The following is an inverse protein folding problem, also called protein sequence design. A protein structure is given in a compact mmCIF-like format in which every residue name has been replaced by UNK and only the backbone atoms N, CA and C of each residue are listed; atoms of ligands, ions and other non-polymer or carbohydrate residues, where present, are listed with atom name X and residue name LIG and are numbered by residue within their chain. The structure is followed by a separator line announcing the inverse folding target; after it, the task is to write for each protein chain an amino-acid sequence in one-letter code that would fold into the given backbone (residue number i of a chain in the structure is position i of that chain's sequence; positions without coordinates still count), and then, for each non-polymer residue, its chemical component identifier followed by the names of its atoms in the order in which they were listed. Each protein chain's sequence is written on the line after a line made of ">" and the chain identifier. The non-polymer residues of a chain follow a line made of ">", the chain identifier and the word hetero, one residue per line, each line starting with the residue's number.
data_IF_459487980172
#
_entry.id   IF_459487980172
#
_cell.length_a   1.000
_cell.length_b   1.000
_cell.length_c   1.000
_cell.angle_alpha   90.00
_cell.angle_beta   90.00
_cell.angle_gamma   90.00
#
_symmetry.space_group_name_H-M   'P 1'
#
loop_
_entity.id
_entity.type
_entity.pdbx_description
1 polymer ?
#
# COMPACT_ATOMS: atom_id res chain seq x y z
N UNK A 1 -0.79 -6.10 13.71
CA UNK A 1 -1.07 -6.73 13.07
C UNK A 1 -2.01 -5.73 12.52
N UNK A 2 -2.36 -5.78 10.69
CA UNK A 2 -3.32 -4.34 10.45
C UNK A 2 -4.59 -4.98 11.06
N UNK A 3 -4.96 -6.24 10.89
CA UNK A 3 -6.42 -7.28 11.30
C UNK A 3 -6.97 -6.18 12.68
N UNK A 4 -5.59 -6.48 13.30
CA UNK A 4 -6.04 -6.17 14.89
C UNK A 4 -6.26 -4.49 15.02
N UNK A 5 -5.57 -3.68 14.17
CA UNK A 5 -5.77 -2.34 14.46
C UNK A 5 -7.38 -1.69 13.82
N UNK A 6 -7.56 -2.69 12.73
CA UNK A 6 -9.19 -2.33 12.26
C UNK A 6 -10.28 -2.72 13.13
N UNK A 7 -9.65 -3.86 13.67
CA UNK A 7 -10.84 -4.73 14.96
C UNK A 7 -10.52 -3.88 16.38
N UNK A 8 -9.58 -3.02 16.45
CA UNK A 8 -9.64 -2.01 17.67
C UNK A 8 -10.07 -0.70 16.87
N UNK A 9 -10.21 -0.28 15.67
CA UNK A 9 -11.12 1.00 15.12
C UNK A 9 -12.34 0.55 15.36
N UNK A 10 -12.97 -0.78 14.80
CA UNK A 10 -14.56 -1.37 15.43
C UNK A 10 -15.05 -1.14 16.58
N UNK A 11 -14.08 -1.56 17.39
CA UNK A 11 -14.35 -1.42 18.55
C UNK A 11 -14.99 0.01 19.21
N UNK A 12 -13.30 1.02 19.46
CA UNK A 12 -13.69 2.21 19.25
C UNK A 12 -15.19 2.72 18.86
N UNK A 13 -15.18 2.90 18.32
CA UNK A 13 -16.86 2.97 17.20
C UNK A 13 -18.05 2.53 17.93
N UNK A 14 -17.96 0.94 17.99
CA UNK A 14 -19.27 0.61 19.25
C UNK A 14 -19.42 1.32 20.52
N UNK A 15 -17.77 1.70 21.00
CA UNK A 15 -18.09 2.10 22.24
C UNK A 15 -18.32 3.40 22.57
N UNK A 16 -18.60 4.44 21.02
CA UNK A 16 -19.13 5.14 21.29
C UNK A 16 -17.59 6.18 21.54
N UNK A 17 -16.63 6.06 21.20
CA UNK A 17 -15.23 6.78 21.50
C UNK A 17 -15.88 7.86 20.98
N UNK A 18 -14.75 8.93 21.80
CA UNK A 18 -14.57 10.09 20.90
C UNK A 18 -14.17 10.03 19.49
N UNK A 19 -14.89 10.99 18.59
CA UNK A 19 -14.65 10.54 17.17
C UNK A 19 -12.98 11.14 16.86
N UNK A 20 -12.80 12.31 17.18
CA UNK A 20 -11.56 12.63 17.25
C UNK A 20 -10.42 12.00 17.33
N UNK A 21 -10.29 10.77 18.58
CA UNK A 21 -9.30 9.47 18.51
C UNK A 21 -9.58 8.54 18.13
N UNK A 22 -11.01 7.97 17.19
CA UNK A 22 -11.07 6.87 16.02
C UNK A 22 -10.61 7.63 15.04
N UNK A 23 -10.49 8.89 14.83
CA UNK A 23 -9.83 9.49 13.31
C UNK A 23 -8.57 9.80 13.44
N UNK A 24 -8.21 10.01 14.92
CA UNK A 24 -6.42 9.72 14.77
C UNK A 24 -5.92 8.31 14.63
N UNK A 25 -6.62 7.10 14.86
CA UNK A 25 -6.46 6.02 15.06
C UNK A 25 -6.36 5.22 13.92
N UNK A 26 -7.15 5.80 12.96
CA UNK A 26 -7.69 5.35 11.48
C UNK A 26 -6.24 6.16 10.76
N UNK A 27 -5.68 7.42 10.87
CA UNK A 27 -5.12 7.73 10.71
C UNK A 27 -3.21 7.32 10.44
N UNK A 28 -3.22 6.48 12.07
CA UNK A 28 -1.77 6.03 12.38
C UNK A 28 -1.77 4.56 11.78
N UNK A 29 -2.68 3.62 11.10
CA UNK A 29 -3.35 2.49 10.67
C UNK A 29 -2.88 2.60 8.63
N UNK A 30 -3.68 3.80 8.26
CA UNK A 30 -3.33 4.27 6.93
C UNK A 30 -1.49 4.37 6.76
N UNK A 31 -0.96 5.19 7.53
CA UNK A 31 0.17 5.99 7.76
C UNK A 31 1.36 4.29 7.67
N UNK A 32 0.83 3.57 8.56
CA UNK A 32 1.51 2.40 8.77
C UNK A 32 1.47 1.51 7.19
N UNK A 33 0.08 1.52 6.82
CA UNK A 33 -0.02 0.65 5.30
C UNK A 33 0.54 1.42 4.48
N UNK A 34 0.39 2.70 4.34
CA UNK A 34 1.33 3.58 2.89
C UNK A 34 3.25 3.46 3.09
N UNK A 35 3.62 3.12 4.93
CA UNK A 35 4.86 2.93 5.12
C UNK A 35 5.10 1.53 4.49
N UNK A 36 4.16 0.40 4.37
CA UNK A 36 4.25 -1.11 4.07
C UNK A 36 4.00 -1.10 2.31
N UNK A 37 3.44 -0.23 1.76
CA UNK A 37 3.25 0.18 0.48
C UNK A 37 4.42 0.59 -0.41
N UNK A 38 5.12 1.51 0.47
CA UNK A 38 6.38 1.84 -0.15
C UNK A 38 7.30 1.10 0.01
N UNK A 39 7.42 0.15 0.69
CA UNK A 39 8.62 -1.04 1.49
C UNK A 39 8.67 -1.95 0.07
N UNK A 40 7.09 -2.69 0.00
CA UNK A 40 7.01 -3.35 -1.06
C UNK A 40 7.06 -2.71 -2.44
N UNK A 41 6.88 -1.61 -3.00
CA UNK A 41 7.16 -1.00 -3.87
C UNK A 41 8.60 -1.04 -4.98
N UNK A 42 9.00 -0.44 -3.08
CA UNK A 42 10.78 -0.65 -3.29
C UNK A 42 11.45 -1.53 -3.98
N UNK A 43 11.20 -2.65 -2.61
CA UNK A 43 11.50 -4.02 -3.40
C UNK A 43 11.23 -4.56 -4.78
N UNK A 44 10.06 -4.65 -5.19
CA UNK A 44 9.93 -5.07 -6.27
C UNK A 44 10.09 -4.10 -7.13
N UNK A 45 10.81 -2.80 -7.05
CA UNK A 45 11.42 -2.26 -8.29
C UNK A 45 12.84 -2.77 -8.34
N UNK A 46 13.10 -3.18 -7.04
CA UNK A 46 15.01 -3.39 -7.13
C UNK A 46 15.08 -5.31 -7.62
N UNK A 47 14.00 -5.93 -7.70
CA UNK A 47 13.65 -7.22 -7.79
C UNK A 47 13.98 -7.62 -9.13
N UNK A 48 12.06 -7.83 -9.37
CA UNK A 48 11.53 -7.74 -10.59
C UNK A 48 11.74 -6.96 -11.53
N UNK A 49 11.85 -5.22 -11.23
CA UNK A 49 12.15 -4.70 -12.42
C UNK A 49 13.41 -4.29 -12.52
N UNK A 50 13.52 -4.95 -12.15
CA UNK A 50 15.52 -4.32 -12.16
C UNK A 50 15.60 -6.12 -13.15
N UNK A 51 15.41 -7.15 -13.43
CA UNK A 51 15.39 -8.12 -13.53
C UNK A 51 15.05 -8.18 -14.94
N UNK A 52 14.45 -8.04 -15.09
CA UNK A 52 12.94 -7.52 -16.57
C UNK A 52 13.95 -6.69 -16.67
N UNK A 53 14.41 -5.29 -16.75
CA UNK A 53 15.36 -3.96 -17.43
C UNK A 53 16.43 -4.69 -18.31
N UNK A 54 17.03 -5.89 -17.52
CA UNK A 54 18.57 -6.66 -17.40
C UNK A 54 18.39 -7.90 -18.22
N UNK A 55 17.15 -8.15 -18.68
CA UNK A 55 16.52 -9.23 -19.60
C UNK A 55 16.10 -8.41 -20.72
N UNK A 56 16.56 -9.70 -21.79
CA UNK A 56 16.70 -10.01 -23.40
C UNK A 56 15.15 -9.53 -23.99
N UNK A 57 13.91 -9.95 -23.22
CA UNK A 57 12.57 -10.41 -23.46
C UNK A 57 12.15 -8.45 -23.27
N UNK A 58 11.35 -8.06 -24.70
CA UNK A 58 10.98 -6.42 -24.37
C UNK A 58 9.69 -6.65 -23.72
N UNK A 59 8.82 -7.81 -24.04
CA UNK A 59 7.20 -7.74 -23.40
C UNK A 59 7.13 -8.26 -22.01
N UNK A 60 8.21 -8.43 -21.58
CA UNK A 60 8.45 -8.62 -19.83
C UNK A 60 8.70 -7.69 -19.71
N UNK A 61 9.68 -6.79 -20.17
CA UNK A 61 9.95 -5.09 -19.89
C UNK A 61 9.08 -4.34 -19.97
N UNK A 62 8.04 -4.33 -20.67
CA UNK A 62 6.84 -3.56 -20.50
C UNK A 62 5.60 -4.10 -19.77
N UNK A 63 5.79 -5.36 -19.55
CA UNK A 63 4.25 -5.63 -19.03
C UNK A 63 4.73 -5.33 -17.39
N UNK A 64 5.93 -5.37 -16.85
CA UNK A 64 6.59 -4.89 -15.58
C UNK A 64 6.09 -3.13 -15.57
N UNK A 65 6.78 -2.34 -16.40
CA UNK A 65 6.50 -0.99 -16.49
C UNK A 65 5.18 -0.76 -16.67
N UNK A 66 3.95 -1.66 -17.07
CA UNK A 66 2.21 -1.08 -16.80
C UNK A 66 2.12 -1.71 -15.51
N UNK A 67 2.68 -2.50 -14.67
CA UNK A 67 2.15 -2.99 -13.44
C UNK A 67 2.46 -1.77 -13.19
N UNK A 68 4.02 -1.76 -12.50
CA UNK A 68 4.18 -0.14 -11.83
C UNK A 68 3.30 1.17 -12.05
N UNK A 69 3.08 1.68 -13.29
CA UNK A 69 2.52 2.40 -13.70
C UNK A 69 0.46 2.32 -12.96
N UNK A 70 -0.09 1.06 -13.17
CA UNK A 70 -1.09 0.56 -12.55
C UNK A 70 -1.59 1.13 -11.18
N UNK A 71 -0.42 0.71 -10.60
CA UNK A 71 -0.40 1.10 -8.99
C UNK A 71 -0.43 2.55 -8.54
N UNK A 72 -0.23 3.48 -9.29
CA UNK A 72 -0.30 5.17 -9.51
C UNK A 72 -1.71 5.54 -9.66
N UNK A 73 -2.36 4.91 -10.57
CA UNK A 73 -3.66 5.16 -11.14
C UNK A 73 -4.42 4.67 -10.16
N UNK A 74 -4.38 3.66 -9.68
CA UNK A 74 -5.19 3.20 -7.85
C UNK A 74 -5.39 4.08 -6.97
N UNK A 75 -4.18 4.86 -6.68
CA UNK A 75 -4.23 5.91 -5.91
C UNK A 75 -4.67 7.13 -5.92
N UNK A 76 -4.81 7.55 -7.57
CA UNK A 76 -5.11 8.62 -8.20
C UNK A 76 -6.74 8.96 -8.01
N UNK A 77 -7.05 7.70 -7.42
CA UNK A 77 -8.87 7.50 -7.72
C UNK A 77 -9.87 7.65 -6.80
N UNK A 78 -8.75 7.75 -5.45
CA UNK A 78 -9.59 7.93 -4.02
C UNK A 78 -9.07 9.30 -3.32
#
# INVERSE_FOLDING_TARGET
>A
SAAGHIKGIERMVEEDTYCIDVIKQIQAVQAALNKVSAMMLDNHLHTCVTTAIQGDDPEERERMLQEVTSVFEVTSKT
#
